data_IF_075646918337
#
_entry.id   IF_075646918337
#
_cell.length_a   1.000
_cell.length_b   1.000
_cell.length_c   1.000
_cell.angle_alpha   90.00
_cell.angle_beta   90.00
_cell.angle_gamma   90.00
#
_symmetry.space_group_name_H-M   'P 1'
#
loop_
_entity.id
_entity.type
_entity.pdbx_description
1 polymer ?
#
# COMPACT_ATOMS: atom_id res chain seq x y z
N UNK A 1 -32.60 -10.41 -7.57
CA UNK A 1 -30.96 -10.84 -7.36
C UNK A 1 -30.57 -10.90 -5.96
N UNK A 2 -31.59 -11.90 -5.22
CA UNK A 2 -31.51 -11.86 -3.94
C UNK A 2 -30.92 -12.66 -3.27
N UNK A 3 -30.93 -14.03 -3.61
CA UNK A 3 -30.36 -15.59 -3.75
C UNK A 3 -29.06 -15.92 -3.55
N UNK A 4 -27.62 -14.95 -3.41
CA UNK A 4 -26.29 -15.34 -3.73
C UNK A 4 -26.22 -15.11 -2.40
N UNK A 5 -26.55 -13.95 -1.18
CA UNK A 5 -25.97 -14.14 0.12
C UNK A 5 -26.24 -15.41 0.94
N UNK A 6 -27.25 -16.02 0.89
CA UNK A 6 -27.68 -17.53 1.58
C UNK A 6 -27.02 -18.40 1.91
N UNK A 7 -26.26 -18.87 0.12
CA UNK A 7 -25.18 -19.78 0.23
C UNK A 7 -23.96 -20.14 0.68
N UNK A 8 -23.62 -19.09 1.29
CA UNK A 8 -22.51 -19.37 2.60
C UNK A 8 -23.01 -19.38 3.82
N UNK A 9 -23.60 -18.70 4.63
CA UNK A 9 -24.27 -18.10 6.07
C UNK A 9 -24.74 -19.45 6.93
N UNK A 10 -24.32 -20.95 5.96
CA UNK A 10 -24.57 -22.27 6.90
C UNK A 10 -23.72 -23.15 6.93
N UNK A 11 -22.71 -22.53 8.14
CA UNK A 11 -22.28 -23.93 9.20
C UNK A 11 -21.35 -22.99 10.19
N UNK A 12 -20.91 -22.23 10.16
CA UNK A 12 -20.40 -21.49 11.86
C UNK A 12 -21.15 -20.12 12.55
N UNK A 13 -21.42 -20.30 13.86
CA UNK A 13 -22.05 -19.51 15.01
C UNK A 13 -21.11 -18.37 14.77
N UNK A 14 -19.62 -18.42 14.74
CA UNK A 14 -19.04 -18.08 15.56
C UNK A 14 -17.77 -17.52 14.27
N UNK A 15 -16.97 -16.06 14.93
CA UNK A 15 -16.05 -15.25 14.19
C UNK A 15 -14.92 -16.59 13.91
N UNK A 16 -14.96 -16.80 12.76
CA UNK A 16 -13.79 -17.67 12.24
C UNK A 16 -12.31 -17.22 12.42
N UNK A 17 -12.05 -15.84 12.22
CA UNK A 17 -10.90 -15.19 12.59
C UNK A 17 -10.65 -15.53 14.19
N UNK A 18 -11.42 -15.39 15.19
CA UNK A 18 -11.53 -15.72 16.46
C UNK A 18 -11.21 -16.95 16.78
N UNK A 19 -11.39 -18.27 16.15
CA UNK A 19 -11.27 -19.61 16.76
C UNK A 19 -9.95 -19.68 15.92
N UNK A 20 -9.34 -19.25 14.86
CA UNK A 20 -8.11 -19.35 14.49
C UNK A 20 -7.09 -19.06 15.41
N UNK A 21 -7.22 -17.52 16.66
CA UNK A 21 -6.52 -16.75 17.62
C UNK A 21 -6.68 -17.89 18.48
N UNK A 22 -8.14 -18.48 19.08
CA UNK A 22 -7.75 -19.90 19.99
C UNK A 22 -7.13 -21.11 19.70
N UNK A 23 -6.89 -21.28 18.49
CA UNK A 23 -6.23 -22.34 18.12
C UNK A 23 -4.36 -22.01 18.45
N UNK A 24 -4.14 -20.81 17.93
CA UNK A 24 -2.75 -20.26 17.79
C UNK A 24 -2.48 -20.25 19.31
N UNK A 25 -3.21 -19.43 20.63
CA UNK A 25 -3.36 -19.52 21.69
C UNK A 25 -2.42 -20.96 22.45
N UNK A 26 -3.62 -21.73 21.75
CA UNK A 26 -3.93 -23.22 22.40
C UNK A 26 -2.40 -23.88 22.06
N UNK A 27 -1.65 -23.78 21.16
CA UNK A 27 -0.40 -23.61 20.60
C UNK A 27 0.48 -23.03 22.11
N UNK A 28 0.43 -21.86 21.71
CA UNK A 28 1.73 -21.44 22.59
C UNK A 28 1.74 -21.87 23.98
N UNK A 29 0.31 -22.08 24.37
CA UNK A 29 0.05 -22.97 25.88
C UNK A 29 1.23 -24.07 26.29
N UNK A 30 0.97 -24.65 24.49
CA UNK A 30 1.64 -26.15 24.95
C UNK A 30 3.01 -25.80 24.49
N UNK A 31 3.71 -24.80 24.00
CA UNK A 31 4.83 -24.53 24.05
C UNK A 31 5.48 -24.28 25.22
N UNK A 32 5.02 -23.07 25.88
CA UNK A 32 4.96 -22.99 27.53
C UNK A 32 5.30 -24.01 28.02
N UNK A 33 4.04 -25.36 28.28
CA UNK A 33 4.08 -26.21 29.23
C UNK A 33 4.89 -27.37 28.84
N UNK A 34 5.81 -27.42 27.75
CA UNK A 34 6.87 -27.83 27.34
C UNK A 34 8.03 -27.49 27.46
N UNK A 35 8.54 -26.11 27.91
CA UNK A 35 9.39 -25.28 28.15
C UNK A 35 10.26 -25.31 27.26
N UNK A 36 9.62 -25.17 25.82
CA UNK A 36 10.71 -24.85 24.57
C UNK A 36 10.85 -23.26 24.35
N UNK A 37 10.59 -22.76 24.71
CA UNK A 37 10.80 -21.00 24.97
C UNK A 37 10.62 -20.39 26.54
N UNK A 38 11.80 -19.64 26.17
CA UNK A 38 11.26 -18.30 27.86
C UNK A 38 10.28 -18.06 28.34
N UNK A 39 9.83 -17.59 29.58
CA UNK A 39 9.10 -16.95 29.45
C UNK A 39 8.45 -15.84 28.92
N UNK A 40 9.47 -14.93 28.72
CA UNK A 40 9.35 -13.97 28.41
C UNK A 40 9.06 -13.80 26.84
N UNK A 41 9.98 -15.24 26.06
CA UNK A 41 9.15 -14.89 24.74
C UNK A 41 7.72 -15.12 24.29
N UNK A 42 7.17 -16.44 25.45
CA UNK A 42 5.72 -16.30 25.86
C UNK A 42 5.19 -15.06 26.32
N UNK A 43 5.17 -13.69 26.16
CA UNK A 43 4.87 -13.14 27.23
C UNK A 43 4.50 -12.26 25.65
N UNK A 44 5.82 -12.44 24.96
CA UNK A 44 5.87 -11.64 23.34
C UNK A 44 5.06 -12.18 22.63
N UNK A 45 4.54 -13.80 22.43
CA UNK A 45 3.68 -14.13 21.39
C UNK A 45 2.65 -13.89 21.77
N UNK A 46 2.02 -13.49 22.69
CA UNK A 46 0.58 -13.49 23.55
C UNK A 46 0.31 -12.45 23.18
N UNK A 47 1.37 -11.27 23.36
CA UNK A 47 1.50 -9.66 22.95
C UNK A 47 1.08 -9.46 21.34
N UNK A 48 1.72 -10.28 20.49
CA UNK A 48 1.88 -10.55 19.15
C UNK A 48 0.24 -10.92 18.68
N UNK A 49 -0.37 -11.87 18.99
CA UNK A 49 -1.49 -12.45 19.36
C UNK A 49 -2.70 -11.79 19.43
N UNK A 50 -2.49 -10.81 20.59
CA UNK A 50 -3.61 -9.80 21.17
C UNK A 50 -3.65 -8.77 19.85
N UNK A 51 -2.19 -8.04 19.54
CA UNK A 51 -2.59 -7.48 18.68
C UNK A 51 -3.40 -7.65 17.18
N UNK A 52 -2.93 -9.02 16.51
CA UNK A 52 -3.91 -9.70 15.80
C UNK A 52 -5.53 -9.58 16.11
N UNK A 53 -5.74 -10.27 17.38
CA UNK A 53 -6.92 -9.59 17.81
C UNK A 53 -7.86 -8.23 17.56
N UNK A 54 -6.81 -7.22 18.24
CA UNK A 54 -6.92 -6.24 18.23
C UNK A 54 -7.19 -5.14 16.81
N UNK A 55 -6.74 -5.96 15.77
CA UNK A 55 -6.77 -5.51 14.37
C UNK A 55 -8.12 -5.91 13.98
N UNK A 56 -8.68 -7.39 14.69
CA UNK A 56 -9.47 -8.07 13.52
C UNK A 56 -10.59 -6.83 14.47
N UNK A 57 -10.93 -6.90 15.39
CA UNK A 57 -11.68 -5.82 16.06
C UNK A 57 -11.93 -4.84 15.72
N UNK A 58 -10.72 -4.21 15.40
CA UNK A 58 -10.65 -2.49 14.71
C UNK A 58 -11.35 -2.86 13.24
N UNK A 59 -11.20 -3.88 12.71
CA UNK A 59 -11.51 -3.98 10.94
C UNK A 59 -13.51 -4.79 11.13
N UNK A 60 -13.60 -5.23 12.67
CA UNK A 60 -14.91 -5.71 12.53
C UNK A 60 -15.81 -3.91 12.90
N UNK A 61 -15.28 -3.02 13.70
CA UNK A 61 -15.72 -1.95 13.72
C UNK A 61 -15.68 -1.42 12.69
N UNK A 62 -14.77 -1.13 12.00
CA UNK A 62 -14.63 -0.40 10.43
C UNK A 62 -15.47 -1.11 9.59
N UNK A 63 -15.46 -2.25 9.63
CA UNK A 63 -17.16 -2.84 8.71
C UNK A 63 -18.30 -2.91 9.23
N UNK A 64 -18.61 -2.78 10.49
CA UNK A 64 -19.54 -2.52 11.07
C UNK A 64 -20.20 -1.11 11.06
N UNK A 65 -19.36 -0.13 11.25
CA UNK A 65 -19.40 1.28 10.88
C UNK A 65 -20.23 1.60 9.69
N UNK A 66 -20.67 0.91 8.98
CA UNK A 66 -21.44 1.73 7.87
C UNK A 66 -21.99 2.76 8.08
N UNK A 67 -21.71 3.57 7.22
CA UNK A 67 -22.66 4.94 6.97
C UNK A 67 -23.97 4.85 7.72
N UNK A 68 -24.87 5.55 8.52
CA UNK A 68 -26.56 5.05 8.35
C UNK A 68 -27.37 5.28 6.91
N UNK A 69 -27.73 4.24 6.86
CA UNK A 69 -28.68 4.70 5.60
C UNK A 69 -29.34 5.57 5.69
N UNK A 70 -29.71 6.60 5.72
CA UNK A 70 -30.37 7.34 6.20
C UNK A 70 -29.99 8.25 5.82
N UNK A 71 -28.45 8.54 5.75
CA UNK A 71 -27.64 9.53 5.43
C UNK A 71 -27.73 9.44 3.63
N UNK A 72 -27.41 8.42 3.38
CA UNK A 72 -26.83 8.08 2.14
C UNK A 72 -28.30 8.44 1.56
N UNK A 73 -29.74 8.03 1.75
CA UNK A 73 -30.53 8.15 0.96
C UNK A 73 -30.84 9.92 1.03
N UNK A 74 -30.50 10.36 2.20
CA UNK A 74 -30.77 11.80 2.15
C UNK A 74 -29.85 12.83 1.22
N UNK A 75 -28.45 12.46 1.12
CA UNK A 75 -27.70 12.71 0.35
C UNK A 75 -28.20 12.81 -1.31
N UNK A 76 -28.75 11.36 -1.39
CA UNK A 76 -29.45 11.04 -2.88
C UNK A 76 -30.59 11.89 -3.07
N UNK A 77 -31.09 11.88 -2.28
CA UNK A 77 -32.46 13.10 -2.63
C UNK A 77 -32.04 14.90 -2.58
N UNK A 78 -31.19 14.96 -2.00
CA UNK A 78 -30.33 16.48 -1.81
C UNK A 78 -30.10 16.89 -3.37
N UNK A 79 -29.19 15.65 -3.77
CA UNK A 79 -28.56 15.78 -5.26
C UNK A 79 -29.33 15.88 -6.29
N UNK A 80 -30.64 15.20 -6.22
CA UNK A 80 -31.21 14.97 -7.06
C UNK A 80 -32.53 16.57 -6.83
N UNK A 81 -33.03 17.03 -5.82
CA UNK A 81 -33.32 18.27 -5.57
C UNK A 81 -32.66 19.65 -6.40
N UNK A 82 -31.46 19.31 -5.87
CA UNK A 82 -30.28 20.73 -6.11
C UNK A 82 -30.27 20.80 -8.19
N UNK A 83 -30.13 19.12 -8.77
CA UNK A 83 -30.34 19.07 -10.22
C UNK A 83 -31.41 19.80 -10.94
N UNK A 84 -32.83 19.02 -10.09
CA UNK A 84 -34.34 19.85 -10.39
C UNK A 84 -34.01 20.93 -10.40
N UNK A 85 -33.85 21.86 -9.12
CA UNK A 85 -34.14 23.37 -8.97
C UNK A 85 -33.04 24.62 -9.79
N UNK A 86 -32.09 23.79 -9.90
CA UNK A 86 -30.81 24.10 -11.24
C UNK A 86 -31.97 25.06 -12.31
N UNK A 87 -32.67 24.59 -12.82
CA UNK A 87 -32.93 24.99 -14.34
C UNK A 87 -33.65 26.14 -14.35
N UNK A 88 -34.60 26.21 -13.16
CA UNK A 88 -35.23 27.36 -12.76
C UNK A 88 -34.54 28.99 -12.29
N UNK A 89 -33.09 28.91 -11.80
CA UNK A 89 -32.37 29.52 -11.41
C UNK A 89 -31.56 29.90 -12.40
N UNK A 90 -31.66 29.13 -13.50
CA UNK A 90 -30.39 29.39 -14.59
C UNK A 90 -31.27 30.12 -15.63
N UNK A 91 -32.84 29.61 -15.98
CA UNK A 91 -33.21 29.91 -17.39
C UNK A 91 -33.41 31.83 -17.38
N UNK A 92 -33.47 32.40 -16.37
CA UNK A 92 -33.46 33.73 -16.41
C UNK A 92 -32.40 34.49 -16.66
N UNK A 93 -31.05 34.41 -16.09
CA UNK A 93 -29.65 35.40 -16.61
C UNK A 93 -29.24 34.43 -18.19
N UNK A 94 -29.27 32.76 -18.36
CA UNK A 94 -28.60 32.56 -19.39
C UNK A 94 -29.49 31.98 -20.71
N UNK A 95 -30.84 31.64 -20.41
CA UNK A 95 -31.84 31.39 -21.74
C UNK A 95 -31.53 30.10 -22.08
N UNK A 96 -31.29 29.99 -23.61
CA UNK A 96 -31.09 28.79 -24.17
C UNK A 96 -29.50 28.19 -23.92
N UNK A 97 -28.58 28.75 -22.91
CA UNK A 97 -27.41 28.03 -22.29
C UNK A 97 -27.82 27.53 -21.29
N UNK A 98 -28.68 27.74 -21.00
CA UNK A 98 -29.32 27.14 -19.45
C UNK A 98 -29.00 25.24 -19.51
N UNK A 99 -29.52 24.86 -20.59
CA UNK A 99 -29.27 23.70 -21.24
C UNK A 99 -27.58 23.16 -20.80
N UNK A 100 -26.87 23.44 -21.51
CA UNK A 100 -26.03 22.96 -22.03
C UNK A 100 -25.31 23.00 -20.22
N UNK A 101 -25.75 24.31 -19.65
CA UNK A 101 -24.78 24.38 -18.29
C UNK A 101 -25.49 23.42 -17.12
N UNK A 102 -26.58 22.86 -17.36
CA UNK A 102 -27.47 22.32 -16.29
C UNK A 102 -27.16 21.11 -16.47
N UNK A 103 -27.41 20.49 -18.00
CA UNK A 103 -26.50 18.73 -18.29
C UNK A 103 -24.97 19.12 -17.73
N UNK A 104 -24.00 20.04 -17.68
CA UNK A 104 -22.75 19.70 -17.20
C UNK A 104 -22.63 19.80 -15.72
N UNK A 105 -23.14 20.26 -15.25
CA UNK A 105 -23.42 20.14 -13.36
C UNK A 105 -24.12 19.38 -13.07
N UNK A 106 -25.29 18.51 -13.97
CA UNK A 106 -25.55 17.61 -12.97
C UNK A 106 -24.68 16.22 -13.66
N UNK A 107 -23.81 16.07 -14.55
CA UNK A 107 -23.08 15.30 -14.81
C UNK A 107 -21.96 14.95 -13.98
N UNK A 108 -21.41 16.91 -13.26
CA UNK A 108 -19.97 16.66 -12.27
C UNK A 108 -20.75 16.31 -10.99
N UNK A 109 -21.97 16.90 -10.31
CA UNK A 109 -22.87 16.46 -9.51
C UNK A 109 -23.07 15.09 -9.13
N UNK A 110 -23.61 13.95 -9.97
CA UNK A 110 -24.11 12.95 -9.84
C UNK A 110 -22.57 12.11 -10.16
N UNK A 111 -21.42 12.60 -11.23
CA UNK A 111 -20.42 11.71 -11.22
C UNK A 111 -19.45 11.89 -9.70
N UNK A 112 -19.27 13.16 -8.37
CA UNK A 112 -19.14 12.61 -7.61
C UNK A 112 -19.74 12.03 -6.77
N UNK A 113 -21.05 12.31 -6.87
CA UNK A 113 -21.80 11.32 -6.09
C UNK A 113 -21.69 9.31 -6.34
N UNK A 114 -21.92 9.03 -7.50
CA UNK A 114 -21.32 7.31 -7.51
C UNK A 114 -19.96 7.32 -6.57
N UNK A 115 -18.68 7.81 -7.44
CA UNK A 115 -17.86 7.93 -6.43
C UNK A 115 -17.59 7.58 -5.09
N UNK A 116 -18.27 8.61 -4.60
CA UNK A 116 -18.51 8.95 -3.19
C UNK A 116 -18.94 7.49 -2.80
N UNK A 117 -20.45 6.87 -3.39
CA UNK A 117 -20.85 5.76 -2.95
C UNK A 117 -19.81 4.55 -3.09
N UNK A 118 -18.64 4.68 -4.03
CA UNK A 118 -18.22 3.58 -4.52
C UNK A 118 -17.19 3.33 -3.50
N UNK A 119 -16.52 4.50 -3.00
CA UNK A 119 -15.34 4.87 -2.03
C UNK A 119 -15.64 4.08 -0.50
N UNK A 120 -17.49 4.46 -0.06
CA UNK A 120 -17.92 4.19 1.00
C UNK A 120 -17.91 2.68 1.09
N UNK A 121 -17.99 1.59 0.06
CA UNK A 121 -17.66 -0.10 0.32
C UNK A 121 -16.62 -0.54 -0.32
N UNK A 122 -15.57 -0.18 0.03
CA UNK A 122 -13.88 -0.21 -0.57
C UNK A 122 -13.76 -1.35 -0.18
N UNK A 123 -14.51 -2.31 1.20
CA UNK A 123 -13.87 -3.49 1.58
C UNK A 123 -14.05 -4.73 0.57
N UNK A 124 -15.29 -4.17 -0.13
CA UNK A 124 -16.06 -5.45 -1.02
C UNK A 124 -15.83 -5.52 -2.43
N UNK A 125 -15.08 -4.05 -2.77
CA UNK A 125 -15.37 -3.97 -4.34
C UNK A 125 -13.74 -4.06 -4.41
N UNK A 126 -13.18 -5.04 -5.16
CA UNK A 126 -11.34 -5.70 -5.23
C UNK A 126 -10.55 -4.34 -6.19
N UNK A 127 -11.61 -3.74 -7.06
CA UNK A 127 -10.77 -2.86 -7.70
C UNK A 127 -10.87 -1.52 -6.78
N UNK A 128 -11.03 -1.15 -5.89
CA UNK A 128 -10.89 0.01 -5.13
C UNK A 128 -9.62 -0.56 -3.99
N UNK A 129 -9.98 -1.85 -3.50
CA UNK A 129 -8.99 -2.14 -2.47
C UNK A 129 -8.34 -4.19 -2.83
N UNK A 130 -7.39 -3.91 -3.36
CA UNK A 130 -6.83 -5.48 -3.81
C UNK A 130 -6.54 -6.69 -2.39
N UNK A 131 -7.71 -6.79 -1.52
CA UNK A 131 -7.43 -7.18 -0.52
C UNK A 131 -6.95 -9.06 -0.81
N UNK A 132 -7.53 -9.55 -1.68
CA UNK A 132 -7.24 -11.05 -2.42
C UNK A 132 -5.47 -10.90 -2.82
N UNK A 133 -4.63 -9.73 -3.26
CA UNK A 133 -3.63 -9.36 -3.56
C UNK A 133 -2.79 -9.50 -2.68
N UNK A 134 -3.08 -8.61 -1.74
CA UNK A 134 -2.35 -8.77 -0.30
C UNK A 134 -2.80 -9.87 0.39
N UNK A 135 -3.48 -11.04 0.58
CA UNK A 135 -3.63 -12.41 1.36
C UNK A 135 -2.70 -13.01 0.56
N UNK A 136 -2.62 -13.11 -0.96
CA UNK A 136 -1.35 -13.67 -1.77
C UNK A 136 -0.14 -13.59 -1.30
N UNK A 137 0.13 -12.52 -1.38
CA UNK A 137 1.49 -11.29 -1.06
C UNK A 137 2.03 -12.52 0.21
N UNK A 138 1.20 -12.09 1.34
CA UNK A 138 1.59 -12.53 2.93
C UNK A 138 1.61 -14.00 2.81
N UNK A 139 1.02 -14.78 2.01
CA UNK A 139 1.24 -16.02 2.15
C UNK A 139 2.54 -16.54 1.50
N UNK A 140 2.71 -15.99 0.28
CA UNK A 140 4.24 -16.50 -0.49
C UNK A 140 5.40 -15.68 0.46
N UNK A 141 5.02 -14.50 1.26
CA UNK A 141 6.30 -13.85 2.40
C UNK A 141 6.51 -15.02 3.43
N UNK A 142 5.12 -15.34 4.22
CA UNK A 142 5.37 -16.66 5.00
C UNK A 142 5.67 -17.92 4.62
N UNK A 143 5.08 -18.22 3.82
CA UNK A 143 6.41 -19.80 2.79
C UNK A 143 7.70 -19.47 2.59
N UNK A 144 8.22 -18.48 2.23
CA UNK A 144 9.93 -18.12 2.06
C UNK A 144 10.31 -17.69 3.07
N UNK A 145 9.78 -17.53 4.03
CA UNK A 145 10.02 -17.53 5.61
C UNK A 145 10.06 -18.78 6.05
N UNK A 146 9.24 -19.41 6.18
CA UNK A 146 9.03 -20.89 6.62
C UNK A 146 9.66 -22.24 6.17
N UNK A 147 10.13 -21.95 4.63
CA UNK A 147 11.05 -22.74 3.92
C UNK A 147 12.25 -22.90 4.20
N UNK A 148 12.72 -21.64 4.32
CA UNK A 148 14.26 -21.84 5.45
C UNK A 148 14.40 -21.90 6.53
N UNK A 149 15.22 -22.33 7.13
CA UNK A 149 15.63 -22.35 8.33
C UNK A 149 15.95 -20.74 8.93
N UNK A 150 16.14 -20.24 10.08
CA UNK A 150 16.52 -19.10 10.36
C UNK A 150 18.32 -18.57 9.95
N UNK A 151 18.63 -17.68 9.42
CA UNK A 151 19.98 -17.80 9.14
C UNK A 151 20.45 -16.96 9.74
N UNK A 152 21.44 -18.15 10.57
CA UNK A 152 22.63 -17.98 11.71
C UNK A 152 23.56 -16.64 10.86
N UNK A 153 23.81 -15.77 11.54
CA UNK A 153 24.64 -14.67 11.46
C UNK A 153 26.29 -14.52 10.76
N UNK A 154 26.57 -15.89 10.95
CA UNK A 154 28.02 -16.24 10.50
C UNK A 154 27.77 -16.46 8.40
N UNK A 155 26.63 -17.27 8.21
CA UNK A 155 26.37 -17.40 6.95
C UNK A 155 26.17 -16.60 6.28
N UNK A 156 25.43 -15.32 6.37
CA UNK A 156 25.04 -13.89 5.59
C UNK A 156 26.28 -12.89 5.83
N UNK A 157 26.39 -12.43 7.10
CA UNK A 157 27.33 -11.60 7.65
C UNK A 157 28.76 -11.67 6.86
N UNK A 158 29.46 -12.59 7.08
CA UNK A 158 30.56 -13.29 6.45
C UNK A 158 31.07 -13.54 5.18
N UNK A 159 29.82 -13.56 4.54
CA UNK A 159 29.44 -13.99 2.84
C UNK A 159 30.18 -13.02 2.29
N UNK A 160 30.70 -13.79 1.54
CA UNK A 160 31.47 -13.28 -0.32
C UNK A 160 30.33 -12.22 -1.01
N UNK A 161 29.15 -12.55 -0.86
CA UNK A 161 28.10 -11.53 -1.27
C UNK A 161 27.63 -10.57 -0.15
N UNK A 162 27.81 -10.61 0.99
CA UNK A 162 28.05 -9.25 1.69
C UNK A 162 29.06 -8.25 1.33
N UNK A 163 28.47 -6.86 0.85
CA UNK A 163 29.45 -6.47 0.34
C UNK A 163 28.95 -4.92 0.85
N UNK A 164 28.84 -4.48 2.46
CA UNK A 164 28.57 -3.13 2.59
C UNK A 164 28.95 -1.64 1.52
N UNK A 165 29.98 -2.00 1.49
CA UNK A 165 30.49 -1.05 0.50
C UNK A 165 31.06 -1.15 -1.16
N UNK A 166 29.34 -1.52 -1.86
CA UNK A 166 29.42 -2.09 -3.09
C UNK A 166 29.86 -1.04 -4.36
N UNK A 167 29.69 0.57 -3.55
CA UNK A 167 29.52 1.84 -4.57
C UNK A 167 30.18 2.58 -4.41
N UNK A 168 31.24 2.27 -3.63
CA UNK A 168 32.09 3.29 -3.00
C UNK A 168 33.25 4.18 -4.22
N UNK A 169 33.51 5.25 -4.70
CA UNK A 169 34.02 5.69 -5.74
C UNK A 169 35.73 5.37 -5.63
N UNK A 170 36.34 5.07 -4.26
CA UNK A 170 37.68 4.57 -3.88
C UNK A 170 38.27 3.49 -4.15
N UNK A 171 37.16 2.30 -4.43
CA UNK A 171 37.83 0.85 -4.66
C UNK A 171 37.50 0.70 -6.44
N UNK A 172 37.73 1.69 -7.20
CA UNK A 172 37.57 1.44 -8.57
C UNK A 172 36.59 0.36 -9.16
N UNK A 173 34.87 0.74 -8.41
CA UNK A 173 33.47 -0.48 -8.52
C UNK A 173 34.33 -1.73 -8.36
N UNK A 174 35.83 -1.98 -7.21
CA UNK A 174 35.96 -3.19 -6.89
C UNK A 174 34.60 -3.49 -5.37
N UNK A 175 33.99 -4.67 -5.50
CA UNK A 175 33.40 -4.99 -4.08
C UNK A 175 33.95 -5.90 -3.25
N UNK A 176 34.08 -4.84 -2.05
CA UNK A 176 34.84 -5.85 -0.96
C UNK A 176 33.70 -6.67 -0.16
N UNK A 177 34.23 -7.92 -0.06
CA UNK A 177 33.10 -8.95 0.53
C UNK A 177 33.68 -8.35 1.96
N UNK A 178 32.35 -8.80 3.16
CA UNK A 178 32.61 -8.38 4.69
C UNK A 178 33.97 -9.07 5.34
N UNK A 179 34.11 -10.25 5.27
CA UNK A 179 35.62 -11.21 5.11
C UNK A 179 36.76 -10.45 4.92
N UNK A 180 36.83 -9.68 4.21
CA UNK A 180 38.06 -8.91 4.15
C UNK A 180 37.61 -7.46 4.13
N UNK A 181 36.83 -7.06 4.81
CA UNK A 181 37.24 -5.24 5.72
C UNK A 181 36.98 -5.95 7.17
N UNK A 182 36.61 -6.86 7.87
CA UNK A 182 37.35 -7.23 8.63
C UNK A 182 38.93 -7.68 9.44
N UNK A 183 39.66 -7.72 8.45
CA UNK A 183 40.80 -7.85 8.31
C UNK A 183 41.86 -6.41 8.12
N UNK A 184 41.22 -5.60 7.65
CA UNK A 184 41.40 -4.16 7.61
C UNK A 184 41.95 -2.87 9.34
N UNK A 185 42.10 -2.25 8.87
CA UNK A 185 42.67 -1.33 10.10
C UNK A 185 41.33 -0.40 10.38
N UNK A 186 41.21 0.20 11.86
CA UNK A 186 39.73 1.02 11.76
C UNK A 186 39.87 2.32 11.39
N UNK A 187 41.56 2.89 11.24
CA UNK A 187 41.57 4.37 10.39
C UNK A 187 41.16 4.44 8.78
N UNK A 188 41.44 3.25 8.04
CA UNK A 188 40.71 3.09 6.56
C UNK A 188 39.24 2.72 6.77
N UNK A 189 38.65 1.81 7.61
CA UNK A 189 37.04 1.30 7.67
C UNK A 189 36.52 3.10 8.10
N UNK A 190 36.78 3.80 8.76
CA UNK A 190 35.97 4.92 9.23
C UNK A 190 36.32 5.85 8.04
N UNK A 191 37.50 6.08 6.85
CA UNK A 191 37.52 6.83 5.50
C UNK A 191 36.54 6.23 5.33
N UNK A 192 36.49 4.90 4.24
CA UNK A 192 35.21 4.40 4.12
C UNK A 192 34.01 4.35 4.01
N UNK A 193 33.78 4.58 5.51
CA UNK A 193 32.51 5.07 5.84
C UNK A 193 32.11 6.10 5.28
N UNK A 194 33.13 7.33 5.92
CA UNK A 194 32.76 8.51 5.75
C UNK A 194 32.41 9.22 3.84
N UNK A 195 33.08 8.02 3.60
CA UNK A 195 33.19 8.25 2.03
C UNK A 195 31.71 7.63 0.98
N UNK A 196 31.64 6.51 1.90
CA UNK A 196 30.12 5.63 2.05
C UNK A 196 28.64 6.33 2.03
N UNK A 197 28.75 7.03 3.57
CA UNK A 197 27.80 8.09 3.47
C UNK A 197 27.54 9.15 3.19
N UNK A 198 28.88 9.86 2.07
CA UNK A 198 28.63 11.28 1.36
C UNK A 198 28.59 10.52 0.09
N UNK A 199 28.12 9.50 -0.43
CA UNK A 199 27.29 8.67 -1.69
C UNK A 199 26.03 9.17 -1.60
N UNK A 200 25.46 9.54 -2.78
CA UNK A 200 23.89 9.98 -2.83
C UNK A 200 23.52 8.89 -2.57
N UNK A 201 22.27 8.72 -2.13
CA UNK A 201 21.80 7.33 -1.88
C UNK A 201 21.36 6.91 -3.17
N UNK A 202 21.38 5.61 -2.94
CA UNK A 202 21.31 4.76 -4.37
C UNK A 202 19.79 5.00 -4.86
N UNK A 203 19.44 5.32 -4.65
CA UNK A 203 17.71 5.62 -4.66
C UNK A 203 17.54 7.04 -5.57
N UNK A 204 18.42 8.35 -5.48
CA UNK A 204 18.48 9.17 -6.33
C UNK A 204 19.57 8.83 -7.36
N UNK A 205 20.34 7.97 -7.57
CA UNK A 205 20.60 7.57 -8.95
C UNK A 205 20.15 6.77 -9.73
N UNK A 206 19.04 5.63 -9.11
CA UNK A 206 18.23 4.87 -10.14
C UNK A 206 17.44 5.80 -10.49
N UNK A 207 17.00 6.55 -9.56
CA UNK A 207 16.05 7.92 -10.32
C UNK A 207 16.29 8.47 -11.41
N UNK A 208 17.10 9.19 -11.38
CA UNK A 208 18.17 9.41 -12.59
C UNK A 208 18.11 8.68 -13.74
N UNK A 209 18.57 7.26 -13.34
CA UNK A 209 18.82 6.55 -14.50
C UNK A 209 17.73 6.17 -15.36
N UNK A 210 16.31 6.17 -14.31
CA UNK A 210 15.20 5.72 -14.69
C UNK A 210 14.47 6.71 -15.99
N UNK A 211 14.63 8.26 -14.80
CA UNK A 211 14.12 9.13 -15.70
C UNK A 211 15.28 9.30 -17.25
N UNK A 212 16.29 9.19 -17.30
CA UNK A 212 17.00 8.87 -18.59
C UNK A 212 16.69 7.95 -19.50
N UNK A 213 16.35 7.05 -19.14
CA UNK A 213 15.94 6.03 -19.61
C UNK A 213 14.28 6.24 -20.35
N UNK A 214 13.51 6.84 -19.63
CA UNK A 214 12.32 7.45 -19.73
C UNK A 214 12.49 8.38 -20.96
N UNK A 215 13.25 9.31 -20.69
CA UNK A 215 13.98 10.22 -21.83
C UNK A 215 13.81 9.79 -23.32
N UNK A 216 14.96 9.18 -22.70
CA UNK A 216 15.69 7.84 -24.03
C UNK A 216 14.25 7.34 -25.17
N UNK A 217 13.49 6.27 -24.34
CA UNK A 217 12.14 5.77 -24.83
C UNK A 217 11.55 6.70 -25.35
N UNK A 218 11.10 7.66 -24.56
CA UNK A 218 10.22 8.99 -25.32
C UNK A 218 11.28 9.33 -26.74
N UNK A 219 12.30 9.72 -26.53
CA UNK A 219 12.56 10.01 -27.89
C UNK A 219 12.86 8.47 -29.11
N UNK A 220 12.82 7.74 -28.69
CA UNK A 220 12.68 6.97 -29.88
C UNK A 220 11.29 6.59 -30.02
N UNK A 221 10.20 6.60 -29.07
CA UNK A 221 8.73 6.63 -29.42
C UNK A 221 8.32 8.26 -30.66
N UNK A 222 9.19 8.72 -30.13
CA UNK A 222 9.24 10.21 -31.34
C UNK A 222 9.77 10.19 -32.91
N UNK A 223 10.73 9.24 -32.90
CA UNK A 223 11.48 8.77 -34.06
C UNK A 223 10.32 7.55 -34.79
N UNK A 224 9.91 6.85 -34.00
CA UNK A 224 9.40 5.44 -34.76
C UNK A 224 7.58 6.35 -35.52
N UNK A 225 7.29 7.68 -35.39
CA UNK A 225 5.90 7.69 -35.75
C UNK A 225 4.93 7.24 -34.71
N UNK A 226 4.90 6.49 -33.86
CA UNK A 226 3.76 6.14 -33.17
C UNK A 226 2.81 7.06 -32.06
N UNK A 227 2.02 7.93 -32.75
CA UNK A 227 1.58 8.34 -31.99
C UNK A 227 0.46 8.45 -30.86
N UNK A 228 1.06 8.16 -29.89
CA UNK A 228 -0.25 7.88 -28.09
C UNK A 228 -1.24 9.04 -28.52
N UNK A 229 -2.09 8.58 -28.78
CA UNK A 229 -3.73 9.49 -28.59
C UNK A 229 -3.43 10.56 -26.79
N UNK A 230 -3.37 11.84 -27.45
CA UNK A 230 -3.69 12.83 -26.33
C UNK A 230 -4.85 12.63 -25.64
N UNK A 231 -4.61 13.09 -23.66
CA UNK A 231 -5.62 13.14 -23.04
C UNK A 231 -5.21 14.36 -22.13
N UNK A 232 -5.64 15.56 -22.06
CA UNK A 232 -5.66 16.46 -20.91
C UNK A 232 -5.00 16.34 -19.49
N UNK A 233 -4.48 17.09 -19.28
CA UNK A 233 -3.35 17.85 -17.78
C UNK A 233 -4.41 18.42 -17.03
N UNK A 234 -4.18 18.75 -15.97
CA UNK A 234 -3.48 20.14 -15.86
C UNK A 234 -2.80 20.94 -14.93
N UNK A 235 -2.09 21.66 -15.69
CA UNK A 235 -1.37 22.61 -14.96
C UNK A 235 -2.26 23.11 -13.49
N UNK A 236 -1.58 23.55 -12.68
CA UNK A 236 0.48 24.05 -11.87
C UNK A 236 -0.25 24.64 -10.62
N UNK A 237 1.07 25.32 -10.04
CA UNK A 237 1.48 25.79 -9.11
C UNK A 237 2.47 25.60 -8.25
N UNK A 238 3.60 25.50 -8.33
CA UNK A 238 4.43 26.56 -7.41
C UNK A 238 5.17 25.61 -5.82
N UNK A 239 6.75 25.12 -6.22
CA UNK A 239 7.48 25.55 -5.34
C UNK A 239 7.26 27.19 -4.61
N UNK A 240 7.57 27.05 -3.01
CA UNK A 240 8.60 27.89 -1.97
C UNK A 240 9.48 27.35 -1.16
N UNK A 241 10.54 27.20 -1.39
CA UNK A 241 11.74 26.91 -0.68
C UNK A 241 12.10 28.08 0.39
N UNK A 242 11.75 27.80 1.60
CA UNK A 242 12.47 29.13 2.62
C UNK A 242 13.17 28.31 3.43
N UNK A 243 13.93 28.92 4.07
CA UNK A 243 15.74 28.31 4.69
C UNK A 243 15.54 26.93 5.58
#
# INVERSE_FOLDING_TARGET
MQNIKAKYDMRYSTNLPLELSYHIAAYIKDVHKRQLAPDFTITLMNNSLNNMVQCLGGLERISTTSTPLSYAIHLFQLTYIFILALPFQLIGPLNWYAIPTVALAAFSLLGIYVIGLENENAFWQEDILPFKYFCNELHEEILSITSHPMPTPKSWLLSTENQPFATTYLNQGRRTPASQLIKRKEDELRKMLKEAGRQVPLRKHLYKERKEEEKKKNKSDRKSGTVPSAGAGPEGENEELVP
#
